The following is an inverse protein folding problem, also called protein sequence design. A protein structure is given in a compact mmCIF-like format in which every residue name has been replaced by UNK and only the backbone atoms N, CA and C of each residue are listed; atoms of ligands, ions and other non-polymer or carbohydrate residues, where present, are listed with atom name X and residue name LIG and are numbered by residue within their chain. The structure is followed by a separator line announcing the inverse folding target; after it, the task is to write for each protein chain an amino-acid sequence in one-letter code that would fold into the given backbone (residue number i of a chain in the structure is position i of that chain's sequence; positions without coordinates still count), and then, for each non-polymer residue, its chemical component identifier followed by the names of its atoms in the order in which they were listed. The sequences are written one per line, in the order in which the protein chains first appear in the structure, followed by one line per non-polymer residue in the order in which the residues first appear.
data_IF_077782642359
#
_entry.id   IF_077782642359
#
_cell.length_a   1.000
_cell.length_b   1.000
_cell.length_c   1.000
_cell.angle_alpha   90.00
_cell.angle_beta   90.00
_cell.angle_gamma   90.00
#
_symmetry.space_group_name_H-M   'P 1'
#
loop_
_entity.id
_entity.type
_entity.pdbx_description
1 polymer ?
#
# COMPACT_ATOMS: atom_id res chain seq x y z
N UNK A 1 -64.46 0.30 32.58
CA UNK A 1 -64.23 1.10 32.14
C UNK A 1 -64.23 2.32 31.15
N UNK A 2 -65.33 2.74 30.02
CA UNK A 2 -65.53 3.22 29.19
C UNK A 2 -65.18 4.33 28.93
N UNK A 3 -63.77 4.18 28.63
CA UNK A 3 -62.99 5.80 28.24
C UNK A 3 -63.98 6.52 27.40
N UNK A 4 -63.94 7.95 27.61
CA UNK A 4 -64.63 9.09 26.69
C UNK A 4 -63.89 8.99 26.13
N UNK A 5 -65.33 9.01 24.65
CA UNK A 5 -64.52 9.32 22.84
C UNK A 5 -63.12 10.29 22.89
N UNK A 6 -62.08 10.16 23.20
CA UNK A 6 -60.83 11.47 22.52
C UNK A 6 -61.23 11.99 21.34
N UNK A 7 -61.91 13.44 21.38
CA UNK A 7 -62.07 13.88 20.08
C UNK A 7 -60.92 14.98 19.94
N UNK A 8 -59.52 14.43 21.06
CA UNK A 8 -58.81 15.75 20.60
C UNK A 8 -58.04 15.71 19.04
N UNK A 9 -58.31 14.66 18.38
CA UNK A 9 -57.85 14.58 16.71
C UNK A 9 -58.83 15.55 15.79
N UNK A 10 -60.09 15.76 16.03
CA UNK A 10 -61.09 16.48 15.43
C UNK A 10 -60.73 17.68 15.85
N UNK A 11 -60.15 18.76 14.93
CA UNK A 11 -60.78 20.36 14.85
C UNK A 11 -61.93 20.86 15.09
N UNK A 12 -62.35 20.36 13.97
CA UNK A 12 -63.86 20.96 13.95
C UNK A 12 -64.72 19.73 12.92
N UNK A 13 -66.41 20.04 13.76
CA UNK A 13 -67.01 18.71 12.38
C UNK A 13 -68.02 20.30 12.05
N UNK A 14 -68.59 20.25 10.84
CA UNK A 14 -69.48 21.04 10.14
C UNK A 14 -70.50 20.44 9.14
N UNK A 15 -71.69 20.30 9.47
CA UNK A 15 -72.53 19.71 8.32
C UNK A 15 -73.36 21.13 7.76
N UNK A 16 -73.11 20.92 6.11
CA UNK A 16 -73.82 21.41 5.60
C UNK A 16 -75.27 21.15 4.69
N UNK A 17 -75.96 22.05 4.65
CA UNK A 17 -77.26 21.98 3.63
C UNK A 17 -77.43 22.07 1.79
N UNK A 18 -77.78 21.46 1.33
CA UNK A 18 -77.59 21.69 -0.25
C UNK A 18 -77.62 23.64 -0.61
N UNK A 19 -77.86 24.06 0.62
CA UNK A 19 -78.13 25.37 0.47
C UNK A 19 -76.80 26.03 0.90
N UNK A 20 -75.75 25.40 1.21
CA UNK A 20 -74.29 25.62 1.45
C UNK A 20 -74.38 26.28 2.99
N UNK A 21 -75.68 26.32 4.02
CA UNK A 21 -75.72 26.99 4.82
C UNK A 21 -75.41 25.64 6.19
N UNK A 22 -74.72 26.28 6.67
CA UNK A 22 -74.01 25.83 8.09
C UNK A 22 -75.36 25.02 9.05
N UNK A 23 -75.99 23.48 9.03
CA UNK A 23 -76.69 23.30 10.15
C UNK A 23 -76.74 22.91 11.01
N UNK A 24 -75.13 22.25 11.04
CA UNK A 24 -74.46 21.90 12.52
C UNK A 24 -73.08 22.39 12.41
N UNK A 25 -72.43 23.27 13.36
CA UNK A 25 -71.09 22.81 13.69
C UNK A 25 -70.07 23.09 15.35
N UNK A 26 -69.17 22.44 15.38
CA UNK A 26 -68.23 22.37 17.08
C UNK A 26 -68.55 24.13 17.35
N UNK A 27 -68.49 25.11 16.59
CA UNK A 27 -68.50 25.95 17.15
C UNK A 27 -69.73 26.83 16.77
N UNK A 28 -71.12 26.85 18.06
CA UNK A 28 -72.06 27.11 17.89
C UNK A 28 -72.63 28.65 16.83
N UNK A 29 -71.58 29.59 16.64
CA UNK A 29 -71.98 30.83 16.15
C UNK A 29 -71.34 30.86 14.72
N UNK A 30 -71.23 29.99 14.24
CA UNK A 30 -71.45 29.31 13.02
C UNK A 30 -72.44 28.98 12.31
N UNK A 31 -73.27 28.43 12.89
CA UNK A 31 -75.08 27.56 12.91
C UNK A 31 -75.42 28.67 11.98
N UNK A 32 -75.93 28.20 10.82
CA UNK A 32 -76.94 29.61 10.66
C UNK A 32 -76.05 30.36 9.47
N UNK A 33 -74.92 30.43 9.25
CA UNK A 33 -73.98 31.24 8.44
C UNK A 33 -73.85 30.21 6.95
N UNK A 34 -74.45 31.14 5.38
CA UNK A 34 -74.06 30.78 4.27
C UNK A 34 -72.29 30.66 3.97
N UNK A 35 -71.63 29.81 3.97
CA UNK A 35 -69.81 29.79 3.36
C UNK A 35 -69.62 28.83 2.34
N UNK A 36 -69.81 29.41 1.50
CA UNK A 36 -69.18 28.60 -0.41
C UNK A 36 -68.13 28.92 -0.28
N UNK A 37 -68.25 27.31 0.34
CA UNK A 37 -66.99 26.63 -0.35
C UNK A 37 -66.70 26.38 -1.40
N UNK A 38 -65.80 25.64 -2.49
CA UNK A 38 -65.78 25.05 -3.36
C UNK A 38 -65.45 23.62 -3.32
N UNK A 39 -64.98 23.09 -2.38
CA UNK A 39 -64.93 21.60 -2.28
C UNK A 39 -66.40 20.88 -2.00
N UNK A 40 -66.74 21.66 -0.80
CA UNK A 40 -68.55 20.92 -0.62
C UNK A 40 -69.52 21.41 -1.71
N UNK A 41 -69.49 22.48 -2.35
CA UNK A 41 -69.74 22.40 -3.71
C UNK A 41 -70.27 21.12 -4.72
N UNK A 42 -68.28 20.59 -4.67
CA UNK A 42 -67.74 19.51 -5.54
C UNK A 42 -68.45 18.30 -5.07
N UNK A 43 -68.35 18.18 -3.81
CA UNK A 43 -68.66 17.21 -2.50
C UNK A 43 -70.39 16.80 -2.95
N UNK A 44 -71.26 17.97 -2.98
CA UNK A 44 -72.51 18.47 -3.44
C UNK A 44 -72.69 17.58 -5.08
N UNK A 45 -71.75 18.29 -5.76
CA UNK A 45 -72.17 17.72 -6.81
C UNK A 45 -71.50 16.48 -7.29
N UNK A 46 -70.48 15.95 -6.87
CA UNK A 46 -69.88 14.57 -7.33
C UNK A 46 -70.60 13.59 -6.75
N UNK A 47 -71.40 13.89 -5.28
CA UNK A 47 -71.43 12.76 -4.52
C UNK A 47 -70.67 11.66 -4.36
N UNK A 48 -69.16 12.19 -4.22
CA UNK A 48 -67.92 11.65 -3.87
C UNK A 48 -67.13 12.02 -2.83
N UNK A 49 -66.65 11.48 -1.94
CA UNK A 49 -65.66 12.23 -0.42
C UNK A 49 -64.89 12.72 -1.02
N UNK A 50 -64.26 13.84 -0.61
CA UNK A 50 -63.10 14.61 -1.44
C UNK A 50 -61.97 15.34 0.49
N UNK A 51 -60.98 14.70 -0.25
CA UNK A 51 -60.05 14.78 0.87
C UNK A 51 -59.39 15.92 0.51
N UNK A 52 -58.73 16.92 1.26
CA UNK A 52 -57.65 17.87 1.01
C UNK A 52 -57.33 18.94 2.10
N UNK A 53 -56.43 19.48 2.35
CA UNK A 53 -55.58 20.48 3.63
C UNK A 53 -55.68 21.43 3.79
N UNK A 54 -56.13 22.22 4.59
CA UNK A 54 -56.48 23.84 4.47
C UNK A 54 -55.68 24.34 5.51
N UNK A 55 -55.75 25.45 5.81
CA UNK A 55 -54.87 26.16 6.60
C UNK A 55 -55.88 27.45 7.50
N UNK A 56 -56.17 26.90 9.00
CA UNK A 56 -57.53 27.24 9.43
C UNK A 56 -56.73 28.79 9.54
N UNK A 57 -57.75 30.12 10.13
CA UNK A 57 -57.21 31.17 10.93
C UNK A 57 -56.28 31.17 11.89
N UNK A 58 -56.37 30.25 12.79
CA UNK A 58 -55.34 30.00 13.39
C UNK A 58 -53.72 29.68 13.30
N UNK A 59 -53.60 29.67 11.57
CA UNK A 59 -52.62 29.53 10.77
C UNK A 59 -51.98 27.72 11.09
N UNK A 60 -52.94 26.61 12.05
CA UNK A 60 -52.78 25.54 11.60
C UNK A 60 -53.11 25.03 11.00
N UNK A 61 -52.18 24.05 10.13
CA UNK A 61 -52.90 22.64 9.33
C UNK A 61 -53.82 22.04 9.31
N UNK A 62 -54.57 21.75 8.96
CA UNK A 62 -55.61 19.98 9.16
C UNK A 62 -56.06 19.62 7.74
N UNK A 63 -56.12 18.35 7.89
CA UNK A 63 -56.70 17.36 7.23
C UNK A 63 -58.32 17.89 6.86
N UNK A 64 -59.52 17.66 5.87
CA UNK A 64 -60.16 18.02 5.83
C UNK A 64 -60.74 17.27 4.71
N UNK A 65 -61.71 16.26 5.37
CA UNK A 65 -62.86 15.39 4.85
C UNK A 65 -64.27 15.65 4.02
N UNK A 66 -64.46 15.83 3.16
CA UNK A 66 -66.09 16.30 2.97
C UNK A 66 -66.90 15.23 2.33
N UNK A 67 -67.76 14.47 3.50
CA UNK A 67 -68.44 13.48 3.19
C UNK A 67 -70.01 13.99 2.76
N UNK A 68 -70.64 13.74 1.63
CA UNK A 68 -71.85 13.47 1.10
C UNK A 68 -72.70 12.28 2.38
N UNK A 69 -73.61 12.61 3.00
CA UNK A 69 -74.68 11.73 3.71
C UNK A 69 -75.64 11.89 3.43
N UNK A 70 -76.78 11.27 3.36
CA UNK A 70 -77.74 11.08 3.21
C UNK A 70 -78.93 11.40 4.51
N UNK A 71 -79.65 11.81 4.86
CA UNK A 71 -80.86 11.66 5.91
C UNK A 71 -81.74 11.89 5.82
N UNK A 72 -82.75 10.60 6.39
CA UNK A 72 -84.38 10.77 6.05
C UNK A 72 -84.86 11.50 7.25
N UNK A 73 -85.56 12.11 6.98
CA UNK A 73 -86.10 12.64 7.87
C UNK A 73 -87.68 13.17 7.34
N UNK A 74 -88.98 12.37 8.12
CA UNK A 74 -90.62 12.86 7.72
C UNK A 74 -90.91 12.49 6.31
N UNK A 75 -90.27 11.40 5.62
CA UNK A 75 -90.68 10.71 4.50
C UNK A 75 -89.36 11.55 3.32
N UNK A 76 -88.70 12.92 3.26
CA UNK A 76 -87.89 13.32 2.28
C UNK A 76 -86.59 12.91 2.57
N UNK A 77 -85.63 12.45 1.88
CA UNK A 77 -84.57 11.74 1.82
C UNK A 77 -83.65 13.79 1.07
N UNK A 78 -82.74 14.09 2.56
CA UNK A 78 -81.68 15.04 1.97
C UNK A 78 -80.61 14.99 2.18
N UNK A 79 -79.87 15.24 0.97
CA UNK A 79 -78.14 15.36 1.00
C UNK A 79 -77.54 16.76 1.93
N UNK A 80 -77.01 15.85 3.07
CA UNK A 80 -75.76 16.94 3.49
C UNK A 80 -74.37 16.75 3.57
N UNK A 81 -73.62 17.54 3.35
CA UNK A 81 -72.14 17.17 3.33
C UNK A 81 -71.71 17.28 5.00
N UNK A 82 -71.38 16.31 5.21
CA UNK A 82 -70.62 16.00 6.87
C UNK A 82 -68.75 16.48 6.56
N UNK A 83 -68.81 17.51 6.53
CA UNK A 83 -67.14 18.27 6.79
C UNK A 83 -66.52 17.77 8.18
N UNK A 84 -65.59 16.87 8.26
CA UNK A 84 -64.59 16.57 9.40
C UNK A 84 -63.19 17.29 9.31
N UNK A 85 -62.77 17.76 10.12
CA UNK A 85 -61.21 18.38 10.39
C UNK A 85 -60.42 18.03 11.11
N UNK A 86 -58.93 17.29 10.82
CA UNK A 86 -58.36 16.61 11.83
C UNK A 86 -57.02 17.44 11.52
N UNK A 87 -56.65 16.76 13.35
CA UNK A 87 -55.37 17.82 13.13
C UNK A 87 -53.73 16.57 12.65
N UNK A 88 -53.04 17.32 12.34
CA UNK A 88 -51.92 16.22 11.42
C UNK A 88 -50.90 15.99 12.81
N UNK A 89 -50.86 16.48 13.75
CA UNK A 89 -50.13 16.57 14.63
C UNK A 89 -49.64 15.35 14.96
N UNK A 90 -50.67 14.08 14.98
CA UNK A 90 -50.59 12.87 15.77
C UNK A 90 -49.06 12.08 14.72
N UNK A 91 -49.56 12.23 12.97
CA UNK A 91 -49.17 11.84 12.15
C UNK A 91 -47.26 12.01 11.95
N UNK A 92 -47.29 13.68 11.92
CA UNK A 92 -45.86 14.65 12.00
C UNK A 92 -44.67 14.41 12.58
N UNK A 93 -45.53 13.85 14.39
CA UNK A 93 -44.89 13.18 14.95
C UNK A 93 -44.16 11.75 14.82
N UNK A 94 -44.80 11.33 14.36
CA UNK A 94 -44.29 9.83 14.02
C UNK A 94 -42.94 10.09 13.19
N UNK A 95 -44.13 10.82 12.19
CA UNK A 95 -42.64 11.12 11.07
C UNK A 95 -41.52 11.54 11.18
N UNK A 96 -41.22 12.74 12.21
CA UNK A 96 -40.30 13.38 13.26
C UNK A 96 -39.43 12.53 13.93
N UNK A 97 -40.15 11.17 14.63
CA UNK A 97 -39.07 10.70 15.13
C UNK A 97 -38.52 9.06 14.11
N UNK A 98 -39.24 8.50 12.86
CA UNK A 98 -38.72 7.86 11.76
C UNK A 98 -37.19 8.29 11.35
N UNK A 99 -37.60 9.98 11.13
CA UNK A 99 -36.48 10.77 10.24
C UNK A 99 -35.09 10.65 10.98
N UNK A 100 -35.75 10.93 12.63
CA UNK A 100 -34.31 10.87 13.27
C UNK A 100 -34.05 9.36 13.60
N UNK A 101 -34.40 8.25 13.67
CA UNK A 101 -34.12 7.23 13.78
C UNK A 101 -33.13 7.05 12.16
N UNK A 102 -33.37 6.97 11.27
CA UNK A 102 -32.66 7.26 10.19
C UNK A 102 -31.63 7.28 10.26
N UNK A 103 -31.49 8.90 10.30
CA UNK A 103 -29.91 9.86 11.06
C UNK A 103 -29.31 8.46 11.92
N UNK A 104 -29.93 8.31 12.82
CA UNK A 104 -29.35 7.51 13.97
C UNK A 104 -28.50 6.57 13.11
N UNK A 105 -29.24 5.55 12.36
CA UNK A 105 -28.76 4.27 11.63
C UNK A 105 -27.43 4.78 10.58
N UNK A 106 -27.93 6.01 9.84
CA UNK A 106 -27.17 6.78 8.71
C UNK A 106 -25.38 6.48 9.75
N UNK A 107 -25.69 7.26 10.55
CA UNK A 107 -24.22 8.12 11.31
C UNK A 107 -23.66 6.77 12.00
N UNK A 108 -24.28 5.53 12.59
CA UNK A 108 -23.83 4.09 12.81
C UNK A 108 -23.48 3.54 11.86
N UNK A 109 -23.91 3.33 10.83
CA UNK A 109 -23.27 2.77 9.43
C UNK A 109 -22.19 3.43 9.09
N UNK A 110 -22.00 4.98 8.85
CA UNK A 110 -20.83 5.41 8.81
C UNK A 110 -19.19 5.36 9.36
N UNK A 111 -19.93 5.22 10.87
CA UNK A 111 -19.24 4.78 11.95
C UNK A 111 -18.47 3.18 11.85
N UNK A 112 -19.18 2.41 11.71
CA UNK A 112 -19.15 1.17 11.73
C UNK A 112 -17.85 1.12 10.48
N UNK A 113 -17.99 1.53 8.80
CA UNK A 113 -17.43 1.49 8.33
C UNK A 113 -16.37 1.97 8.44
N UNK A 114 -15.95 3.03 8.97
CA UNK A 114 -14.70 4.23 9.48
C UNK A 114 -14.14 2.87 10.55
N UNK A 115 -14.74 2.19 11.25
CA UNK A 115 -14.22 1.51 12.26
C UNK A 115 -13.34 0.19 11.27
N UNK A 116 -14.21 -0.29 10.50
CA UNK A 116 -13.46 -1.61 9.55
C UNK A 116 -12.60 -1.28 9.22
N UNK A 117 -12.69 0.46 8.39
CA UNK A 117 -11.47 0.47 7.56
C UNK A 117 -10.28 0.73 8.25
N UNK A 118 -10.48 1.48 9.51
CA UNK A 118 -8.84 1.69 10.49
C UNK A 118 -8.42 -0.12 11.30
N UNK A 119 -10.01 -0.73 11.57
CA UNK A 119 -8.94 -2.32 11.98
C UNK A 119 -8.78 -2.69 10.55
N UNK A 120 -8.69 -3.12 9.59
CA UNK A 120 -8.47 -3.67 8.18
C UNK A 120 -7.06 -3.00 8.07
N UNK A 121 -6.90 -1.39 8.03
CA UNK A 121 -5.43 -0.87 8.02
C UNK A 121 -4.62 -1.48 8.95
N UNK A 122 -5.02 -1.59 10.18
CA UNK A 122 -3.80 -1.87 11.91
C UNK A 122 -3.40 -3.60 11.07
N UNK A 123 -4.66 -4.43 10.74
CA UNK A 123 -4.52 -5.70 10.73
C UNK A 123 -3.30 -5.79 9.76
N UNK A 124 -3.36 -5.06 8.73
CA UNK A 124 -2.02 -5.05 7.57
C UNK A 124 -0.99 -4.47 8.06
N UNK A 125 -1.09 -3.96 8.93
CA UNK A 125 0.07 -3.03 9.38
C UNK A 125 0.74 -4.11 10.15
N UNK A 126 -0.15 -5.00 11.60
CA UNK A 126 0.44 -5.65 12.37
C UNK A 126 0.99 -6.50 11.31
N UNK A 127 0.64 -7.42 10.55
CA UNK A 127 0.79 -8.64 9.43
C UNK A 127 2.58 -8.39 9.31
N UNK A 128 2.33 -7.38 8.74
CA UNK A 128 3.48 -6.78 8.17
C UNK A 128 4.71 -6.66 8.97
N UNK A 129 4.97 -6.38 10.05
CA UNK A 129 5.55 -6.09 11.06
C UNK A 129 6.05 -7.13 11.49
N UNK A 130 5.00 -8.11 11.81
CA UNK A 130 5.25 -9.55 12.34
C UNK A 130 5.83 -10.45 11.53
N UNK A 131 5.87 -10.37 9.91
CA UNK A 131 6.55 -10.88 8.80
C UNK A 131 8.49 -10.12 9.30
N UNK A 132 8.21 -8.82 8.78
CA UNK A 132 9.66 -8.46 9.00
C UNK A 132 10.33 -9.07 10.19
N UNK A 133 9.93 -9.01 12.19
CA UNK A 133 10.67 -9.67 13.23
C UNK A 133 10.77 -10.94 12.86
N UNK A 134 9.80 -11.68 12.12
CA UNK A 134 10.22 -13.19 12.06
C UNK A 134 11.64 -13.06 10.84
N UNK A 135 11.26 -12.47 10.04
CA UNK A 135 12.75 -12.22 9.08
C UNK A 135 13.97 -12.20 9.96
N UNK A 136 13.93 -10.84 10.54
CA UNK A 136 14.63 -10.42 11.88
C UNK A 136 15.62 -11.31 12.87
N UNK A 137 14.24 -12.65 13.09
CA UNK A 137 14.98 -13.49 14.26
C UNK A 137 15.55 -14.37 13.56
N UNK A 138 14.93 -15.11 12.06
CA UNK A 138 15.76 -15.83 11.51
C UNK A 138 17.37 -15.28 11.14
N UNK A 139 17.06 -14.21 10.75
CA UNK A 139 18.30 -13.74 10.69
C UNK A 139 19.87 -13.47 11.73
N UNK A 140 19.26 -13.33 12.54
CA UNK A 140 20.07 -13.01 13.72
C UNK A 140 20.52 -14.74 14.27
N UNK A 141 19.77 -15.54 14.13
CA UNK A 141 20.29 -17.14 14.80
C UNK A 141 21.05 -17.52 13.95
N UNK A 142 20.48 -16.78 12.30
CA UNK A 142 21.50 -17.30 11.21
C UNK A 142 22.89 -16.69 11.68
N UNK A 143 23.06 -15.32 11.92
CA UNK A 143 24.21 -14.46 11.91
C UNK A 143 25.16 -15.10 13.55
N UNK A 144 24.82 -15.54 14.02
CA UNK A 144 24.99 -16.05 15.44
C UNK A 144 26.02 -17.34 15.19
N UNK A 145 25.40 -18.44 14.45
CA UNK A 145 25.65 -19.44 14.32
C UNK A 145 26.90 -19.46 12.82
N UNK A 146 26.51 -18.62 12.17
CA UNK A 146 27.05 -18.43 11.11
C UNK A 146 28.44 -17.84 11.40
N UNK A 147 28.44 -16.89 12.12
CA UNK A 147 29.59 -16.19 12.66
C UNK A 147 30.77 -17.33 13.78
N UNK A 148 30.80 -18.29 14.23
CA UNK A 148 31.01 -19.42 14.88
C UNK A 148 31.30 -20.15 14.17
N UNK A 149 30.69 -20.58 12.59
CA UNK A 149 30.81 -21.71 11.65
C UNK A 149 31.95 -20.98 10.81
N UNK A 150 31.64 -20.00 10.17
CA UNK A 150 33.02 -19.08 9.46
C UNK A 150 34.24 -19.06 10.26
N UNK A 151 34.14 -19.09 11.59
CA UNK A 151 35.69 -19.00 12.02
C UNK A 151 36.28 -20.12 12.52
N UNK A 152 35.53 -21.06 12.78
CA UNK A 152 35.86 -22.16 12.60
C UNK A 152 36.07 -23.42 11.18
N UNK A 153 35.39 -22.81 9.94
CA UNK A 153 35.49 -23.07 8.71
C UNK A 153 37.04 -22.21 8.35
N UNK A 154 37.30 -21.01 8.09
CA UNK A 154 37.85 -19.95 7.49
C UNK A 154 39.86 -20.99 8.17
N UNK A 155 39.68 -21.54 9.49
CA UNK A 155 41.07 -21.81 10.19
C UNK A 155 41.20 -22.87 9.13
N UNK A 156 41.05 -24.17 9.05
CA UNK A 156 41.37 -25.67 8.52
C UNK A 156 41.62 -24.92 6.48
N UNK A 157 40.69 -23.91 5.99
CA UNK A 157 40.69 -23.56 4.98
C UNK A 157 42.28 -22.69 4.50
N UNK A 158 42.82 -22.25 5.76
CA UNK A 158 43.66 -20.58 5.80
C UNK A 158 45.02 -22.04 5.90
N UNK A 159 44.74 -23.19 7.00
CA UNK A 159 45.88 -24.00 6.70
C UNK A 159 46.13 -25.02 5.27
N UNK A 160 44.87 -25.30 4.73
CA UNK A 160 44.87 -26.17 3.63
C UNK A 160 45.63 -25.19 2.10
N UNK A 161 45.05 -23.73 2.01
CA UNK A 161 45.50 -23.01 1.37
C UNK A 161 47.07 -22.63 2.09
N UNK A 162 47.99 -22.34 2.65
CA UNK A 162 48.94 -22.18 3.35
C UNK A 162 49.99 -23.60 2.80
N UNK A 163 49.33 -24.65 3.04
CA UNK A 163 50.03 -25.66 3.06
C UNK A 163 50.09 -25.89 1.09
N UNK A 164 48.99 -25.75 0.69
CA UNK A 164 49.22 -25.60 -1.31
C UNK A 164 50.07 -24.71 -1.39
N UNK A 165 50.23 -23.54 -1.18
CA UNK A 165 50.82 -22.91 -1.71
C UNK A 165 52.79 -22.53 -1.23
N UNK A 166 52.72 -23.37 -0.14
CA UNK A 166 54.25 -23.99 -0.10
C UNK A 166 54.39 -25.14 -0.84
N UNK A 167 53.29 -25.91 -1.24
CA UNK A 167 53.96 -26.95 -2.43
C UNK A 167 53.76 -26.48 -3.66
N UNK A 168 53.07 -25.28 -4.01
CA UNK A 168 52.80 -25.04 -5.68
C UNK A 168 54.47 -24.24 -5.84
N UNK A 169 55.18 -23.55 -4.33
CA UNK A 169 56.28 -22.52 -4.55
C UNK A 169 56.98 -23.78 -5.03
N UNK A 170 57.58 -25.25 -4.29
CA UNK A 170 58.40 -26.12 -3.86
C UNK A 170 58.32 -27.46 -5.35
N UNK A 171 56.69 -27.41 -5.97
CA UNK A 171 56.50 -27.89 -6.89
C UNK A 171 57.92 -28.23 -8.29
N UNK A 172 58.38 -29.40 -8.62
CA UNK A 172 59.19 -29.76 -9.46
C UNK A 172 58.99 -29.78 -10.95
N UNK A 173 57.47 -30.17 -10.99
CA UNK A 173 56.75 -30.34 -12.37
C UNK A 173 55.57 -28.72 -12.68
N UNK A 174 55.59 -28.88 -13.96
CA UNK A 174 54.26 -27.44 -13.60
C UNK A 174 52.83 -28.48 -13.69
N UNK A 175 52.58 -29.74 -13.89
CA UNK A 175 51.54 -30.33 -13.26
C UNK A 175 51.09 -30.16 -12.25
N UNK A 176 51.64 -30.47 -11.52
CA UNK A 176 52.27 -30.56 -9.92
C UNK A 176 51.87 -28.51 -9.55
N UNK A 177 52.21 -27.96 -9.93
CA UNK A 177 52.22 -26.89 -9.64
C UNK A 177 50.61 -25.93 -10.18
N UNK A 178 50.26 -26.80 -11.02
CA UNK A 178 48.84 -26.40 -11.57
C UNK A 178 47.30 -26.92 -10.71
N UNK A 179 48.05 -28.62 -9.92
CA UNK A 179 47.09 -29.35 -9.16
C UNK A 179 46.98 -28.29 -7.84
N UNK A 180 48.33 -28.23 -6.91
CA UNK A 180 48.68 -27.06 -5.98
C UNK A 180 47.74 -25.99 -6.50
N UNK A 181 47.95 -25.00 -7.63
CA UNK A 181 46.96 -24.23 -7.77
C UNK A 181 45.59 -24.17 -7.51
N UNK A 182 44.86 -25.44 -7.81
CA UNK A 182 43.30 -25.67 -7.82
C UNK A 182 42.65 -25.58 -6.52
N UNK A 183 43.88 -26.26 -5.51
CA UNK A 183 43.49 -26.10 -4.16
C UNK A 183 43.30 -25.10 -3.64
N UNK A 184 44.42 -23.73 -3.81
CA UNK A 184 44.53 -22.50 -3.25
C UNK A 184 43.23 -21.84 -3.52
N UNK A 185 42.71 -21.72 -4.92
CA UNK A 185 41.92 -21.18 -5.78
C UNK A 185 40.26 -21.87 -4.69
N UNK A 186 40.58 -23.07 -4.62
CA UNK A 186 39.16 -23.43 -4.23
C UNK A 186 39.15 -23.18 -2.54
N UNK A 187 40.00 -22.80 -2.19
CA UNK A 187 40.40 -22.68 -0.32
C UNK A 187 40.04 -20.72 -0.60
N UNK A 188 40.55 -20.46 -1.36
CA UNK A 188 40.70 -19.20 -2.00
C UNK A 188 38.71 -18.78 -1.60
N UNK A 189 38.32 -19.39 -2.53
CA UNK A 189 36.61 -19.54 -2.81
C UNK A 189 35.40 -19.50 -1.60
N UNK A 190 36.22 -20.56 -0.90
CA UNK A 190 35.51 -21.34 0.25
C UNK A 190 35.81 -20.29 1.39
N UNK A 191 36.82 -19.19 1.27
CA UNK A 191 36.65 -18.34 2.29
C UNK A 191 36.07 -16.71 1.73
N UNK A 192 35.78 -16.88 0.74
CA UNK A 192 35.02 -15.76 0.38
C UNK A 192 33.60 -16.21 0.24
N UNK A 193 33.55 -17.32 0.58
CA UNK A 193 31.78 -17.88 0.15
C UNK A 193 31.32 -17.65 2.28
N UNK A 194 32.44 -18.30 2.83
CA UNK A 194 32.29 -17.95 4.52
C UNK A 194 31.97 -16.50 4.66
N UNK A 195 32.92 -15.58 3.85
CA UNK A 195 32.60 -13.97 4.43
C UNK A 195 31.50 -13.63 3.97
N UNK A 196 31.02 -13.80 2.77
CA UNK A 196 29.38 -13.56 2.42
C UNK A 196 28.29 -14.01 3.02
N UNK A 197 28.46 -15.07 3.80
CA UNK A 197 27.33 -15.74 4.76
C UNK A 197 27.71 -15.04 6.16
N UNK A 198 28.84 -14.72 6.55
CA UNK A 198 29.02 -13.89 7.41
C UNK A 198 28.29 -12.18 7.70
N UNK A 199 28.66 -11.78 6.53
CA UNK A 199 28.10 -10.20 5.95
C UNK A 199 26.72 -10.27 6.06
N UNK A 200 25.99 -11.43 5.35
CA UNK A 200 24.62 -11.59 5.02
C UNK A 200 23.62 -11.98 6.15
N UNK A 201 24.37 -12.66 7.05
CA UNK A 201 23.94 -12.70 8.40
C UNK A 201 23.73 -11.98 9.63
N UNK A 202 25.00 -10.99 9.71
CA UNK A 202 24.97 -10.30 10.73
C UNK A 202 23.97 -8.86 10.82
N UNK A 203 23.40 -8.24 11.89
CA UNK A 203 22.96 -7.10 11.44
C UNK A 203 23.95 -5.73 10.80
N UNK A 204 23.73 -5.79 9.79
CA UNK A 204 24.93 -4.61 9.36
C UNK A 204 23.98 -3.14 10.21
N UNK A 205 25.58 -2.53 10.24
CA UNK A 205 25.26 -0.99 10.67
C UNK A 205 25.96 -0.50 9.86
N UNK A 206 25.71 0.56 9.50
CA UNK A 206 26.02 1.65 8.54
C UNK A 206 26.79 2.59 9.24
N UNK A 207 28.01 3.18 8.97
CA UNK A 207 29.02 4.03 9.47
C UNK A 207 28.90 5.26 8.47
N UNK A 208 28.25 6.11 8.74
CA UNK A 208 28.15 7.43 7.71
C UNK A 208 29.59 8.08 7.84
N UNK A 209 30.53 8.46 6.77
CA UNK A 209 31.74 8.64 7.45
C UNK A 209 31.76 10.09 5.98
N UNK A 210 32.70 10.86 6.06
CA UNK A 210 32.91 12.43 4.73
C UNK A 210 34.27 11.48 4.43
N UNK A 211 34.20 11.60 2.56
CA UNK A 211 35.32 10.78 2.21
C UNK A 211 35.34 11.63 0.68
N UNK A 212 35.82 11.63 0.01
CA UNK A 212 36.11 12.09 -1.50
C UNK A 212 35.90 11.08 -2.12
N UNK A 213 35.05 11.01 -2.86
CA UNK A 213 34.52 9.98 -4.24
C UNK A 213 35.48 9.95 -4.96
N UNK A 214 36.36 11.12 -5.26
CA UNK A 214 37.66 11.03 -5.98
C UNK A 214 38.69 9.85 -6.17
N UNK A 215 38.87 9.89 -4.03
CA UNK A 215 39.79 9.42 -3.50
C UNK A 215 39.59 7.99 -3.74
N UNK A 216 38.37 7.63 -3.45
CA UNK A 216 37.64 6.29 -3.03
C UNK A 216 37.51 5.65 -4.39
N UNK A 217 37.30 6.13 -6.06
CA UNK A 217 37.50 5.29 -6.90
C UNK A 217 38.74 5.22 -7.97
N UNK A 218 39.78 6.03 -6.87
CA UNK A 218 41.07 5.62 -7.11
C UNK A 218 41.45 4.54 -6.12
N UNK A 219 41.11 4.22 -5.35
CA UNK A 219 41.59 3.38 -4.41
C UNK A 219 40.51 1.82 -5.34
N UNK A 220 39.54 2.16 -5.67
CA UNK A 220 38.61 0.65 -6.35
C UNK A 220 39.64 0.66 -7.78
N UNK A 221 39.78 1.71 -8.66
CA UNK A 221 40.97 1.47 -9.58
C UNK A 221 41.65 0.57 -9.54
N UNK A 222 42.93 0.89 -8.34
CA UNK A 222 44.18 -0.04 -7.86
C UNK A 222 43.57 -1.60 -7.42
N UNK A 223 42.42 -1.36 -6.90
CA UNK A 223 42.00 -3.12 -6.40
C UNK A 223 41.49 -3.79 -7.62
N UNK A 224 40.67 -3.18 -8.51
CA UNK A 224 40.47 -3.84 -9.69
C UNK A 224 41.30 -4.30 -10.98
N UNK A 225 42.50 -3.46 -10.49
CA UNK A 225 43.84 -3.37 -11.78
C UNK A 225 44.28 -5.35 -11.09
N UNK A 226 44.34 -5.10 -9.44
CA UNK A 226 45.19 -6.27 -8.77
C UNK A 226 44.18 -7.48 -8.81
N UNK A 227 42.75 -7.29 -8.95
CA UNK A 227 41.83 -8.31 -8.92
C UNK A 227 41.88 -8.99 -10.89
N UNK A 228 41.89 -7.76 -11.65
CA UNK A 228 42.07 -8.54 -12.98
C UNK A 228 43.02 -7.68 -14.18
N UNK A 229 44.54 -8.57 -14.00
CA UNK A 229 45.21 -7.87 -14.34
C UNK A 229 45.16 -7.86 -16.70
N UNK A 230 44.03 -9.09 -16.83
CA UNK A 230 43.88 -9.26 -18.15
C UNK A 230 42.66 -8.81 -18.74
N UNK A 231 41.66 -8.03 -17.99
CA UNK A 231 40.28 -7.63 -18.72
C UNK A 231 40.21 -5.92 -18.53
N UNK A 232 39.56 -5.55 -19.71
CA UNK A 232 39.65 -4.15 -20.13
C UNK A 232 37.87 -3.77 -18.67
N UNK A 233 38.75 -3.59 -17.89
CA UNK A 233 38.06 -2.72 -16.87
C UNK A 233 37.78 -1.03 -16.78
N UNK A 234 37.24 -0.43 -17.43
CA UNK A 234 37.23 1.03 -17.38
C UNK A 234 36.41 1.56 -16.03
N UNK A 235 36.90 1.83 -15.20
CA UNK A 235 36.75 2.95 -14.09
C UNK A 235 36.67 4.36 -14.67
N UNK A 236 35.55 4.99 -14.26
CA UNK A 236 35.19 6.62 -14.44
C UNK A 236 34.57 6.84 -13.59
N UNK A 237 35.05 8.61 -13.44
CA UNK A 237 34.52 9.19 -12.51
C UNK A 237 33.95 10.33 -12.73
N UNK A 238 32.60 11.24 -12.76
CA UNK A 238 32.26 12.21 -13.57
C UNK A 238 32.34 13.45 -12.55
N UNK A 239 32.42 13.85 -11.35
CA UNK A 239 32.29 14.39 -10.54
C UNK A 239 32.89 14.43 -9.08
N UNK A 240 34.13 15.23 -8.46
CA UNK A 240 34.39 15.30 -7.15
C UNK A 240 33.86 15.99 -6.48
N UNK A 241 33.21 15.55 -5.75
CA UNK A 241 32.29 15.64 -4.57
C UNK A 241 33.30 14.94 -2.85
N UNK A 242 32.93 15.45 -2.21
CA UNK A 242 32.75 14.81 -0.91
C UNK A 242 31.28 14.29 -0.19
N UNK A 243 31.42 13.15 0.09
CA UNK A 243 29.83 12.70 0.71
C UNK A 243 30.26 12.03 1.77
N UNK A 244 28.75 12.06 2.72
CA UNK A 244 28.89 11.62 3.80
C UNK A 244 27.91 10.18 4.01
N UNK A 245 28.47 9.24 3.63
CA UNK A 245 28.52 7.75 3.75
C UNK A 245 29.36 6.96 4.20
N UNK A 246 29.03 5.24 4.42
CA UNK A 246 29.57 4.55 4.68
C UNK A 246 30.78 3.99 3.33
N UNK A 247 31.66 4.01 3.76
CA UNK A 247 32.91 4.34 2.62
C UNK A 247 32.84 2.60 2.14
N UNK A 248 32.75 1.81 3.32
CA UNK A 248 33.13 0.13 3.42
C UNK A 248 32.14 -0.28 3.05
N UNK A 249 30.54 0.06 3.25
CA UNK A 249 29.45 -0.51 2.44
C UNK A 249 29.43 -0.15 0.84
N UNK A 250 29.60 0.97 0.73
CA UNK A 250 29.74 1.07 -0.61
C UNK A 250 31.10 0.61 -1.39
N UNK A 251 32.20 0.24 -0.82
CA UNK A 251 33.75 -0.14 -1.35
C UNK A 251 32.61 -1.82 -1.77
N UNK A 252 32.14 -2.33 -0.77
CA UNK A 252 31.67 -4.03 -0.73
C UNK A 252 30.30 -4.17 -2.00
N UNK A 253 29.78 -3.05 -2.23
CA UNK A 253 28.63 -2.93 -3.37
C UNK A 253 29.48 -2.91 -4.63
N UNK A 254 30.17 -1.92 -4.89
CA UNK A 254 31.41 -2.28 -5.99
C UNK A 254 31.54 -3.47 -6.41
N UNK A 255 32.67 -3.68 -5.19
CA UNK A 255 33.41 -5.09 -5.37
C UNK A 255 32.31 -6.43 -6.16
N UNK A 256 31.63 -6.16 -5.31
CA UNK A 256 30.39 -7.39 -5.30
C UNK A 256 29.53 -7.14 -6.96
N UNK A 257 29.35 -5.83 -7.67
CA UNK A 257 28.82 -6.05 -8.57
C UNK A 257 29.76 -5.98 -9.66
N UNK A 258 30.90 -5.26 -9.74
CA UNK A 258 32.42 -5.82 -10.40
C UNK A 258 32.44 -7.13 -10.72
N UNK A 259 32.78 -7.73 -9.14
CA UNK A 259 33.18 -9.11 -9.82
C UNK A 259 31.59 -10.12 -10.65
N UNK A 260 30.23 -9.56 -10.20
CA UNK A 260 29.25 -10.24 -11.30
C UNK A 260 29.42 -9.57 -12.57
N UNK A 261 29.61 -8.44 -13.14
CA UNK A 261 30.06 -8.32 -13.90
C UNK A 261 30.90 -8.63 -15.12
N UNK A 262 32.44 -8.85 -14.32
CA UNK A 262 33.27 -9.36 -14.92
C UNK A 262 33.44 -10.86 -15.06
N UNK A 263 32.29 -11.42 -14.33
CA UNK A 263 32.22 -13.00 -14.72
C UNK A 263 31.43 -13.14 -15.60
N UNK A 264 30.24 -12.22 -15.80
CA UNK A 264 29.10 -12.20 -16.81
C UNK A 264 29.92 -12.09 -18.31
N UNK A 265 30.92 -10.90 -18.55
CA UNK A 265 31.73 -10.41 -19.29
C UNK A 265 32.74 -11.37 -20.39
N UNK A 266 32.56 -12.45 -19.24
CA UNK A 266 33.93 -13.78 -19.68
C UNK A 266 32.98 -14.37 -20.62
N UNK A 267 31.97 -14.08 -20.87
CA UNK A 267 31.12 -15.12 -21.70
C UNK A 267 30.94 -14.69 -22.68
N UNK A 268 30.97 -13.14 -22.90
CA UNK A 268 30.27 -12.94 -23.94
C UNK A 268 30.89 -13.36 -25.06
N UNK A 269 29.88 -12.89 -26.08
CA UNK A 269 29.97 -13.23 -27.60
C UNK A 269 30.23 -12.01 -28.79
N UNK A 270 30.94 -11.25 -27.74
CA UNK A 270 31.61 -9.43 -28.31
C UNK A 270 32.94 -9.68 -29.13
N UNK A 271 32.99 -9.27 -29.73
CA UNK A 271 34.56 -9.82 -30.66
C UNK A 271 35.64 -9.16 -30.07
N UNK A 272 35.15 -7.74 -29.24
CA UNK A 272 36.05 -6.73 -28.89
C UNK A 272 36.58 -7.57 -27.34
N UNK A 273 35.88 -8.41 -27.04
CA UNK A 273 35.98 -8.99 -25.74
C UNK A 273 35.42 -8.40 -24.35
N UNK A 274 35.73 -8.78 -23.08
CA UNK A 274 35.04 -8.57 -22.01
C UNK A 274 35.46 -7.77 -21.79
N UNK A 275 34.27 -6.23 -21.19
CA UNK A 275 34.36 -5.29 -21.20
C UNK A 275 33.38 -5.02 -19.91
N UNK A 276 33.65 -4.44 -19.10
CA UNK A 276 33.15 -3.56 -17.77
C UNK A 276 33.28 -2.09 -17.96
N UNK A 277 32.55 -1.23 -17.39
CA UNK A 277 32.35 0.18 -17.43
C UNK A 277 31.62 0.54 -16.04
N UNK A 278 32.81 1.09 -14.92
CA UNK A 278 32.06 1.82 -13.89
C UNK A 278 32.26 3.16 -13.89
N UNK A 279 30.57 3.40 -13.45
CA UNK A 279 30.93 4.99 -13.28
C UNK A 279 30.55 5.48 -12.06
N UNK A 280 30.91 6.35 -11.51
CA UNK A 280 30.26 7.08 -10.09
C UNK A 280 30.13 8.48 -10.25
N UNK A 281 29.41 9.03 -9.81
CA UNK A 281 28.88 10.15 -9.78
C UNK A 281 28.21 10.97 -8.55
N UNK A 282 28.76 11.87 -7.83
CA UNK A 282 27.52 12.53 -6.91
C UNK A 282 27.16 13.91 -7.43
N UNK A 283 26.01 14.24 -7.30
CA UNK A 283 24.98 14.93 -7.63
C UNK A 283 24.89 15.89 -5.91
N UNK A 284 24.08 17.02 -6.29
CA UNK A 284 23.57 17.49 -4.68
C UNK A 284 23.09 16.85 -3.92
N UNK A 285 22.13 15.85 -4.93
CA UNK A 285 20.89 15.73 -3.90
C UNK A 285 21.08 14.10 -3.97
N UNK A 286 22.22 13.33 -4.58
CA UNK A 286 22.10 11.55 -4.30
C UNK A 286 23.47 11.66 -5.31
N UNK A 287 24.22 10.08 -4.43
CA UNK A 287 25.35 9.64 -5.26
C UNK A 287 24.70 8.47 -6.44
N UNK A 288 25.09 8.42 -7.38
CA UNK A 288 24.98 7.59 -8.45
C UNK A 288 25.88 7.07 -8.83
N UNK A 289 25.92 5.35 -8.97
CA UNK A 289 26.66 4.09 -8.86
C UNK A 289 26.28 3.62 -10.13
N UNK A 290 26.61 3.41 -11.31
CA UNK A 290 26.74 2.59 -12.47
C UNK A 290 27.81 1.41 -13.03
N UNK A 291 27.19 -0.03 -12.78
CA UNK A 291 28.24 -0.80 -13.55
C UNK A 291 27.66 -1.05 -14.55
N UNK A 292 27.93 -1.51 -15.36
CA UNK A 292 27.67 -1.87 -17.30
C UNK A 292 29.05 -3.52 -17.76
N UNK A 293 28.20 -3.87 -17.82
CA UNK A 293 29.22 -5.48 -18.79
C UNK A 293 28.57 -5.29 -19.97
N UNK A 294 29.24 -6.09 -20.90
CA UNK A 294 28.99 -7.11 -22.06
C UNK A 294 28.84 -8.42 -22.20
N UNK A 295 28.53 -8.60 -21.16
CA UNK A 295 28.01 -10.42 -20.77
C UNK A 295 26.91 -10.72 -21.76
N UNK A 296 26.32 -12.02 -21.56
CA UNK A 296 24.95 -12.62 -21.91
C UNK A 296 23.96 -11.71 -21.57
N UNK A 297 24.23 -10.96 -20.89
CA UNK A 297 22.72 -10.25 -20.36
C UNK A 297 21.85 -11.17 -19.33
N UNK A 298 20.52 -10.88 -18.56
CA UNK A 298 19.88 -11.34 -17.44
C UNK A 298 17.87 -11.04 -18.30
N UNK A 299 18.00 -12.24 -18.89
CA UNK A 299 16.32 -13.31 -18.85
C UNK A 299 15.38 -12.64 -17.83
N UNK A 300 14.25 -11.81 -18.53
CA UNK A 300 13.25 -11.13 -17.62
C UNK A 300 12.39 -11.54 -16.49
N UNK A 301 12.80 -13.05 -16.66
CA UNK A 301 12.11 -14.36 -15.95
C UNK A 301 13.20 -14.51 -14.71
N UNK A 302 14.07 -14.22 -14.75
CA UNK A 302 15.16 -14.19 -13.95
C UNK A 302 15.38 -13.21 -13.02
N UNK A 303 14.98 -11.95 -13.21
CA UNK A 303 15.44 -10.74 -12.88
C UNK A 303 14.29 -10.13 -11.59
N UNK A 304 13.37 -10.88 -11.29
CA UNK A 304 12.75 -11.18 -10.40
C UNK A 304 13.43 -11.56 -9.19
N UNK A 305 14.30 -12.35 -9.35
CA UNK A 305 14.76 -13.66 -8.72
C UNK A 305 16.34 -12.92 -7.91
N UNK A 306 16.96 -11.95 -8.50
CA UNK A 306 18.40 -11.90 -8.64
C UNK A 306 18.93 -11.48 -7.24
N UNK A 307 17.79 -11.04 -6.90
CA UNK A 307 18.47 -10.65 -5.11
C UNK A 307 17.65 -11.61 -4.01
N UNK A 308 16.86 -12.60 -4.40
CA UNK A 308 16.59 -13.80 -3.75
C UNK A 308 18.13 -14.07 -3.22
N UNK A 309 18.04 -14.59 -1.96
CA UNK A 309 19.75 -15.12 -1.07
C UNK A 309 19.65 -16.67 -1.44
N UNK A 310 20.89 -16.69 -2.08
CA UNK A 310 21.40 -18.25 -2.79
C UNK A 310 21.08 -18.46 -3.94
N UNK A 311 20.13 -17.72 -4.56
CA UNK A 311 19.84 -17.89 -5.96
C UNK A 311 21.04 -17.55 -6.48
N UNK A 312 21.44 -18.48 -7.56
CA UNK A 312 22.41 -18.09 -9.03
C UNK A 312 22.21 -19.48 -9.85
N UNK A 313 22.60 -18.58 -11.21
CA UNK A 313 22.52 -19.55 -12.24
C UNK A 313 24.02 -19.82 -12.55
N UNK A 314 25.48 -19.53 -11.89
CA UNK A 314 26.44 -19.89 -11.99
C UNK A 314 26.96 -21.13 -11.08
N UNK A 315 27.48 -21.99 -12.05
CA UNK A 315 27.78 -23.45 -11.49
C UNK A 315 28.64 -23.12 -9.87
N UNK A 316 29.70 -21.61 -10.11
CA UNK A 316 30.64 -21.67 -8.78
C UNK A 316 30.36 -20.62 -8.13
N UNK A 317 28.91 -20.29 -8.09
CA UNK A 317 27.85 -18.87 -7.51
C UNK A 317 27.51 -18.74 -5.94
N UNK A 318 27.83 -17.82 -5.53
CA UNK A 318 27.28 -18.16 -4.06
C UNK A 318 25.75 -17.53 -3.97
N UNK A 319 25.51 -16.99 -4.72
CA UNK A 319 23.89 -16.32 -4.66
C UNK A 319 23.90 -15.42 -3.76
N UNK A 320 25.19 -14.69 -3.07
CA UNK A 320 24.46 -13.70 -1.83
C UNK A 320 25.37 -12.77 -2.25
N UNK A 321 26.12 -12.39 -3.34
CA UNK A 321 26.52 -11.05 -3.85
C UNK A 321 25.29 -9.70 -4.02
N UNK A 322 24.45 -9.77 -5.03
CA UNK A 322 23.51 -9.39 -5.16
C UNK A 322 22.73 -9.35 -3.94
N UNK A 323 22.21 -10.07 -3.08
CA UNK A 323 21.86 -10.01 -1.53
C UNK A 323 22.45 -9.02 -0.97
N UNK A 324 23.37 -9.26 -0.78
CA UNK A 324 24.59 -8.56 -0.05
C UNK A 324 24.50 -6.80 -0.81
N UNK A 325 24.48 -6.72 -1.93
CA UNK A 325 24.10 -5.34 -2.70
C UNK A 325 22.51 -4.77 -2.29
N UNK A 326 21.81 -5.55 -2.71
CA UNK A 326 20.31 -5.43 -1.73
C UNK A 326 20.05 -4.65 -1.02
N UNK A 327 20.36 -5.50 0.15
CA UNK A 327 20.85 -5.31 1.77
C UNK A 327 21.85 -3.89 1.96
N UNK A 328 22.72 -3.66 1.65
CA UNK A 328 23.64 -2.53 1.93
C UNK A 328 23.14 -1.10 1.11
N UNK A 329 22.39 -1.05 0.45
CA UNK A 329 21.64 -0.08 -0.44
C UNK A 329 20.03 0.33 0.23
N UNK A 330 20.04 -0.49 0.36
CA UNK A 330 18.40 -0.41 1.51
C UNK A 330 18.38 -0.04 2.48
N UNK A 331 19.65 0.04 3.59
CA UNK A 331 20.02 0.54 4.80
C UNK A 331 20.58 1.93 4.27
N UNK A 332 20.96 2.12 3.46
CA UNK A 332 21.30 3.56 2.90
C UNK A 332 20.19 4.27 1.65
N UNK A 333 19.35 3.64 2.34
CA UNK A 333 17.87 4.38 1.44
C UNK A 333 17.68 4.49 0.12
N UNK A 334 19.02 3.59 -0.69
CA UNK A 334 19.10 4.11 -1.96
C UNK A 334 18.11 2.88 -2.99
N UNK A 335 17.87 3.24 -4.51
CA UNK A 335 17.72 2.60 -5.20
C UNK A 335 17.92 1.45 -6.36
N UNK A 336 17.68 0.42 -6.71
CA UNK A 336 18.30 -0.13 -7.50
C UNK A 336 17.87 -0.67 -8.69
N UNK A 337 17.99 0.09 -10.04
CA UNK A 337 17.34 -0.40 -11.60
C UNK A 337 18.20 -1.12 -12.20
N UNK A 338 17.69 -2.19 -12.65
CA UNK A 338 18.91 -3.41 -13.15
C UNK A 338 17.92 -3.08 -15.25
N UNK A 339 18.79 -2.54 -16.15
CA UNK A 339 18.64 -2.51 -17.52
C UNK A 339 18.97 -3.50 -17.40
N UNK A 340 18.56 -4.83 -18.19
CA UNK A 340 19.38 -6.26 -18.96
C UNK A 340 18.17 -6.61 -19.64
N UNK A 341 18.93 -7.01 -21.29
CA UNK A 341 18.42 -8.08 -22.19
C UNK A 341 19.36 -8.91 -22.24
N UNK A 342 19.02 -9.89 -22.84
CA UNK A 342 19.58 -11.32 -23.26
C UNK A 342 20.45 -10.99 -24.37
N UNK A 343 21.67 -11.16 -24.67
CA UNK A 343 22.99 -10.90 -25.46
C UNK A 343 23.34 -9.28 -25.84
N UNK A 344 23.02 -8.61 -24.81
CA UNK A 344 23.04 -6.73 -24.68
C UNK A 344 23.82 -6.74 -23.55
N UNK A 345 23.83 -7.78 -22.49
CA UNK A 345 24.97 -7.21 -20.96
C UNK A 345 23.67 -6.73 -19.97
N UNK A 346 24.71 -6.08 -19.25
CA UNK A 346 23.58 -6.14 -17.55
C UNK A 346 24.57 -4.56 -17.38
N UNK A 347 22.96 -3.77 -17.08
CA UNK A 347 23.41 -1.96 -16.51
C UNK A 347 22.34 -2.53 -15.06
N UNK A 348 23.49 -2.28 -14.29
CA UNK A 348 22.98 -1.93 -12.82
C UNK A 348 22.72 -0.53 -12.36
N UNK A 349 22.11 0.21 -11.80
CA UNK A 349 22.04 1.64 -11.42
C UNK A 349 21.69 1.42 -10.09
N UNK A 350 22.65 1.64 -9.22
CA UNK A 350 22.52 2.60 -7.50
C UNK A 350 22.39 3.61 -7.71
N UNK A 351 21.00 4.27 -6.94
CA UNK A 351 21.15 5.97 -6.61
C UNK A 351 20.82 5.64 -4.85
N UNK A 352 21.86 6.38 -4.88
CA UNK A 352 22.22 6.55 -3.08
C UNK A 352 21.87 8.12 -2.46
N UNK A 353 20.89 8.31 -1.49
CA UNK A 353 20.14 9.87 -1.30
C UNK A 353 21.45 10.83 -0.67
N UNK A 354 22.05 11.87 -1.15
CA UNK A 354 22.81 12.82 -0.15
C UNK A 354 22.08 13.64 0.46
N UNK A 355 22.11 13.21 1.94
CA UNK A 355 21.99 14.58 2.74
C UNK A 355 22.35 15.26 3.28
#
# INVERSE_FOLDING_TARGET
MLSRPRWDDVAYLALYDQNLIIVLHSNPNLIGIYDEKPTIIETFKTKHMSVHSERLATGEKVFILDFPITLHVENESKIYCLRVALHPYPAEAIVRRANFQLILIGISIVLLWGFTAFFLRFWLKALRLEEELREKEKMAALGEMAAVLAHEIRNPLSSIKGFAQVYQETAESEEEREDFSIIVNEATRLERLTTNLLIYSKPLSIRPEPFSVKEFVSELKKEAELLTPDKNVKITFQRAQKVNLDKEALRQIVLNLLQNALDAANHTSDPEGPKVDVMVSAHKNALQLVVADNGPGIPKDLQAKLFVPFFTTKTKGTGLGLAIVKRLTDLMNGKIKIDSDKGKGTRITIEIPLN
#
